data_IF_280449097161
#
_entry.id   IF_280449097161
#
_cell.length_a   1.000
_cell.length_b   1.000
_cell.length_c   1.000
_cell.angle_alpha   90.00
_cell.angle_beta   90.00
_cell.angle_gamma   90.00
#
_symmetry.space_group_name_H-M   'P 1'
#
loop_
_entity.id
_entity.type
_entity.pdbx_description
1 polymer ?
#
# COMPACT_ATOMS: atom_id res chain seq x y z
N UNK A 1 -19.42 -46.76 5.57
CA UNK A 1 -19.20 -45.51 4.63
C UNK A 1 -17.40 -45.82 4.21
N UNK A 2 -16.89 -45.57 5.35
CA UNK A 2 -15.56 -46.04 6.36
C UNK A 2 -15.20 -47.45 5.92
N UNK A 3 -15.80 -48.32 6.61
CA UNK A 3 -15.85 -50.11 6.23
C UNK A 3 -15.85 -50.30 5.24
N UNK A 4 -16.29 -49.55 4.79
CA UNK A 4 -16.86 -50.16 2.86
C UNK A 4 -15.78 -49.96 1.99
N UNK A 5 -15.20 -48.89 2.10
CA UNK A 5 -13.61 -48.59 1.59
C UNK A 5 -12.51 -49.25 2.10
N UNK A 6 -12.37 -49.21 3.34
CA UNK A 6 -11.18 -50.53 4.13
C UNK A 6 -11.72 -51.87 3.03
N UNK A 7 -12.82 -52.33 3.21
CA UNK A 7 -13.30 -53.48 2.20
C UNK A 7 -13.09 -53.78 1.33
N UNK A 8 -13.09 -52.31 0.38
CA UNK A 8 -12.59 -52.77 -1.18
C UNK A 8 -11.31 -52.40 -1.10
N UNK A 9 -10.33 -51.91 -0.35
CA UNK A 9 -8.97 -52.16 -0.64
C UNK A 9 -8.56 -53.43 0.28
N UNK A 10 -8.89 -54.36 1.04
CA UNK A 10 -8.86 -55.58 1.16
C UNK A 10 -8.83 -56.19 0.32
N UNK A 11 -9.95 -56.28 -0.91
CA UNK A 11 -10.26 -56.95 -1.98
C UNK A 11 -9.68 -56.55 -2.89
N UNK A 12 -8.73 -55.29 -3.12
CA UNK A 12 -7.94 -55.07 -4.01
C UNK A 12 -8.35 -54.23 -5.18
N UNK A 13 -9.59 -53.91 -4.91
CA UNK A 13 -10.47 -52.61 -6.17
C UNK A 13 -10.35 -51.37 -5.56
N UNK A 14 -9.31 -50.59 -4.69
CA UNK A 14 -8.88 -49.62 -4.32
C UNK A 14 -7.68 -49.78 -3.49
N UNK A 15 -6.37 -48.73 -3.79
CA UNK A 15 -5.62 -48.50 -2.66
C UNK A 15 -5.97 -48.04 -1.11
N UNK A 16 -5.19 -49.17 -0.62
CA UNK A 16 -5.32 -48.54 1.39
C UNK A 16 -5.16 -47.32 1.26
N UNK A 17 -4.30 -46.41 0.97
CA UNK A 17 -3.57 -45.34 1.01
C UNK A 17 -4.88 -44.19 0.40
N UNK A 18 -5.49 -44.85 -0.52
CA UNK A 18 -6.92 -43.68 -0.58
C UNK A 18 -8.15 -43.69 -0.05
N UNK A 19 -8.11 -44.50 1.18
CA UNK A 19 -9.38 -44.89 1.66
C UNK A 19 -9.86 -43.80 2.28
N UNK A 20 -8.71 -42.97 2.97
CA UNK A 20 -9.11 -41.89 3.59
C UNK A 20 -9.33 -40.65 2.77
N UNK A 21 -8.86 -40.44 1.44
CA UNK A 21 -9.55 -39.10 0.53
C UNK A 21 -10.81 -39.83 0.38
N UNK A 22 -11.22 -40.97 0.31
CA UNK A 22 -12.63 -40.94 -0.41
C UNK A 22 -13.30 -40.67 0.49
N UNK A 23 -13.36 -41.24 1.52
CA UNK A 23 -13.88 -41.43 3.44
C UNK A 23 -14.07 -40.12 3.40
N UNK A 24 -13.57 -38.93 2.75
CA UNK A 24 -13.19 -37.44 3.17
C UNK A 24 -14.42 -36.74 1.89
N UNK A 25 -14.14 -37.30 1.05
CA UNK A 25 -14.85 -36.70 -0.38
C UNK A 25 -16.43 -37.18 -0.22
N UNK A 26 -16.67 -38.52 0.60
CA UNK A 26 -18.11 -38.72 0.44
C UNK A 26 -18.54 -38.44 1.75
N UNK A 27 -17.65 -37.79 2.94
CA UNK A 27 -18.44 -37.27 4.21
C UNK A 27 -18.91 -35.40 4.06
N UNK A 28 -17.88 -34.84 3.47
CA UNK A 28 -18.06 -33.85 3.27
C UNK A 28 -18.83 -33.77 2.13
N UNK A 29 -19.22 -34.36 0.05
CA UNK A 29 -19.89 -34.25 -0.37
C UNK A 29 -19.49 -33.43 -1.75
N UNK A 30 -18.05 -33.03 -1.14
CA UNK A 30 -17.56 -31.94 -1.97
C UNK A 30 -15.63 -31.82 -2.34
N UNK A 31 -15.50 -31.77 -3.65
CA UNK A 31 -14.35 -31.70 -4.52
C UNK A 31 -13.96 -30.63 -5.32
N UNK A 32 -12.68 -30.67 -5.87
CA UNK A 32 -12.29 -29.99 -6.74
C UNK A 32 -11.34 -30.55 -7.89
N UNK A 33 -11.57 -30.41 -9.54
CA UNK A 33 -10.93 -30.82 -10.14
C UNK A 33 -10.34 -30.23 -11.14
N UNK A 34 -8.71 -30.34 -11.58
CA UNK A 34 -7.61 -29.27 -11.71
C UNK A 34 -8.68 -28.63 -13.20
N UNK A 35 -8.79 -29.38 -14.02
CA UNK A 35 -9.14 -28.96 -15.41
C UNK A 35 -11.30 -28.63 -14.93
N UNK A 36 -11.83 -28.75 -14.49
CA UNK A 36 -13.05 -28.96 -14.40
C UNK A 36 -13.77 -28.22 -13.66
N UNK A 37 -13.28 -27.58 -12.50
CA UNK A 37 -13.42 -27.00 -11.64
C UNK A 37 -14.08 -27.89 -10.06
N UNK A 38 -15.05 -27.01 -9.14
CA UNK A 38 -16.16 -27.22 -8.31
C UNK A 38 -16.79 -28.71 -8.67
N UNK A 39 -17.08 -29.59 -7.68
CA UNK A 39 -17.58 -30.73 -8.25
C UNK A 39 -18.93 -30.75 -7.04
N UNK A 40 -19.61 -31.31 -7.49
CA UNK A 40 -20.76 -31.72 -6.04
C UNK A 40 -20.73 -33.32 -6.21
N UNK A 41 -20.80 -34.19 -5.00
CA UNK A 41 -20.47 -35.56 -5.04
C UNK A 41 -22.42 -35.81 -5.11
N UNK A 42 -22.47 -36.68 -5.77
CA UNK A 42 -24.01 -36.93 -5.68
C UNK A 42 -24.22 -37.85 -5.19
N UNK A 43 -23.29 -39.10 -5.73
CA UNK A 43 -23.56 -40.58 -4.89
C UNK A 43 -22.07 -41.10 -5.39
N UNK A 44 -22.11 -42.50 -4.13
CA UNK A 44 -21.50 -42.98 -4.18
C UNK A 44 -21.76 -44.12 -4.29
N UNK A 45 -21.08 -45.14 -4.83
CA UNK A 45 -21.68 -46.78 -5.22
C UNK A 45 -20.42 -47.76 -5.11
N UNK A 46 -20.16 -48.17 -3.67
CA UNK A 46 -18.87 -48.93 -3.24
C UNK A 46 -19.39 -50.37 -4.08
N UNK A 47 -20.43 -51.09 -5.00
CA UNK A 47 -20.98 -51.94 -5.30
C UNK A 47 -20.48 -51.67 -6.62
N UNK A 48 -20.79 -51.03 -7.70
CA UNK A 48 -20.16 -50.84 -8.50
C UNK A 48 -18.86 -50.16 -8.87
N UNK A 49 -18.47 -49.79 -7.72
CA UNK A 49 -16.88 -49.09 -7.71
C UNK A 49 -16.92 -47.66 -8.14
N UNK A 50 -17.98 -46.93 -8.76
CA UNK A 50 -18.40 -45.25 -9.12
C UNK A 50 -18.77 -44.26 -8.17
N UNK A 51 -18.29 -43.09 -8.33
CA UNK A 51 -18.92 -41.95 -7.74
C UNK A 51 -19.36 -41.37 -9.07
N UNK A 52 -20.62 -40.26 -8.89
CA UNK A 52 -21.53 -39.37 -9.49
C UNK A 52 -20.99 -38.25 -8.95
N UNK A 53 -20.63 -37.21 -9.92
CA UNK A 53 -20.08 -36.05 -9.69
C UNK A 53 -20.67 -34.91 -10.29
N UNK A 54 -21.35 -34.19 -10.33
CA UNK A 54 -21.95 -32.93 -10.42
C UNK A 54 -20.78 -31.81 -10.56
N UNK A 55 -19.98 -31.50 -11.81
CA UNK A 55 -19.55 -30.33 -12.33
C UNK A 55 -20.17 -29.43 -13.04
N UNK A 56 -19.87 -28.41 -12.97
CA UNK A 56 -20.48 -27.20 -13.82
C UNK A 56 -20.95 -27.02 -15.19
N UNK A 57 -20.33 -28.00 -16.27
CA UNK A 57 -19.87 -28.64 -17.07
C UNK A 57 -20.20 -29.85 -17.63
N UNK A 58 -20.44 -30.63 -16.76
CA UNK A 58 -20.57 -32.23 -16.74
C UNK A 58 -21.73 -32.84 -15.55
N UNK A 59 -23.15 -32.83 -15.52
CA UNK A 59 -23.69 -32.89 -14.62
C UNK A 59 -23.46 -34.45 -14.32
N UNK A 60 -23.91 -35.03 -13.56
CA UNK A 60 -24.22 -36.73 -13.26
C UNK A 60 -22.28 -37.32 -13.45
N UNK A 61 -21.02 -36.87 -13.69
CA UNK A 61 -20.29 -37.28 -14.31
C UNK A 61 -19.59 -38.40 -13.21
N UNK A 62 -19.57 -39.74 -13.88
CA UNK A 62 -19.47 -40.95 -12.85
C UNK A 62 -18.05 -41.04 -13.71
N UNK A 63 -17.35 -41.45 -12.27
CA UNK A 63 -15.64 -41.37 -11.82
C UNK A 63 -15.46 -42.64 -10.87
N UNK A 64 -14.48 -44.03 -11.25
CA UNK A 64 -14.03 -44.74 -11.14
C UNK A 64 -13.50 -44.58 -9.48
N UNK A 65 -14.04 -45.35 -8.47
CA UNK A 65 -13.59 -45.05 -6.83
C UNK A 65 -11.72 -45.02 -6.89
N UNK A 66 -11.36 -46.07 -7.15
CA UNK A 66 -10.02 -46.01 -7.74
C UNK A 66 -9.16 -45.03 -8.41
N UNK A 67 -10.09 -44.14 -9.34
CA UNK A 67 -9.53 -43.07 -10.24
C UNK A 67 -9.44 -41.54 -9.33
N UNK A 68 -10.59 -41.59 -8.69
CA UNK A 68 -10.88 -40.64 -8.20
C UNK A 68 -10.38 -39.89 -7.18
N UNK A 69 -9.31 -40.58 -6.43
CA UNK A 69 -8.08 -39.60 -5.27
C UNK A 69 -7.23 -39.12 -6.15
N UNK A 70 -6.94 -39.43 -7.80
CA UNK A 70 -5.95 -39.25 -8.40
C UNK A 70 -6.22 -37.86 -9.01
N UNK A 71 -7.20 -37.52 -9.19
CA UNK A 71 -7.72 -36.05 -9.81
C UNK A 71 -8.51 -35.54 -9.33
N UNK A 72 -9.31 -35.88 -8.04
CA UNK A 72 -10.11 -34.81 -7.57
C UNK A 72 -9.25 -34.53 -5.94
N UNK A 73 -9.70 -33.51 -5.46
CA UNK A 73 -9.41 -32.87 -4.04
C UNK A 73 -10.06 -32.93 -3.25
N UNK A 74 -10.82 -33.62 -1.99
CA UNK A 74 -11.45 -33.20 -1.31
C UNK A 74 -11.82 -31.55 -0.84
N UNK A 75 -12.69 -31.39 -0.37
CA UNK A 75 -12.90 -29.90 -0.12
C UNK A 75 -13.82 -30.03 0.75
N UNK A 76 -13.73 -29.38 2.12
CA UNK A 76 -14.75 -28.95 3.00
C UNK A 76 -15.84 -28.33 2.60
N UNK A 77 -17.37 -28.53 3.40
CA UNK A 77 -18.59 -28.15 2.82
C UNK A 77 -18.54 -26.84 3.82
N UNK A 78 -17.39 -26.14 4.35
CA UNK A 78 -17.28 -24.90 4.65
C UNK A 78 -16.38 -23.98 3.53
N UNK A 79 -15.99 -24.81 2.63
CA UNK A 79 -15.06 -24.14 1.80
C UNK A 79 -16.07 -23.21 0.82
N UNK A 80 -15.30 -21.86 0.60
CA UNK A 80 -15.98 -20.46 -0.16
C UNK A 80 -16.86 -21.13 -1.20
N UNK A 81 -15.95 -22.12 -2.34
CA UNK A 81 -17.29 -22.79 -3.25
C UNK A 81 -18.54 -23.81 -3.53
N UNK A 82 -18.16 -24.74 -1.94
CA UNK A 82 -19.02 -25.59 -1.36
C UNK A 82 -20.41 -24.78 -0.46
N UNK A 83 -19.95 -23.39 -0.12
CA UNK A 83 -20.91 -22.29 0.52
C UNK A 83 -21.53 -21.58 -0.68
N UNK A 84 -21.57 -21.28 -2.02
CA UNK A 84 -21.60 -20.69 -3.08
C UNK A 84 -22.84 -21.44 -3.33
N UNK A 85 -22.60 -22.99 -3.64
CA UNK A 85 -23.53 -23.66 -4.42
C UNK A 85 -24.54 -24.37 -3.24
N UNK A 86 -24.45 -24.08 -2.34
CA UNK A 86 -25.51 -24.64 -0.88
C UNK A 86 -26.30 -24.10 0.05
N UNK A 87 -25.23 -22.75 0.22
CA UNK A 87 -25.88 -21.61 0.91
C UNK A 87 -25.42 -19.95 0.27
N UNK A 88 -25.62 -19.52 -0.87
CA UNK A 88 -25.42 -18.54 -1.59
C UNK A 88 -26.45 -16.99 -0.61
N UNK A 89 -27.26 -17.67 -0.23
CA UNK A 89 -27.96 -16.35 1.18
C UNK A 89 -27.40 -16.18 1.76
N UNK A 90 -26.89 -17.23 2.45
CA UNK A 90 -25.78 -17.01 3.46
C UNK A 90 -24.96 -16.59 3.35
N UNK A 91 -24.30 -16.75 2.29
CA UNK A 91 -23.14 -15.96 2.06
C UNK A 91 -22.49 -14.81 1.81
N UNK A 92 -23.63 -14.38 0.96
CA UNK A 92 -24.03 -12.94 0.70
C UNK A 92 -24.30 -12.09 1.87
N UNK A 93 -25.50 -12.39 2.96
CA UNK A 93 -25.63 -11.95 3.96
C UNK A 93 -24.09 -11.65 5.03
N UNK A 94 -23.33 -12.52 4.81
CA UNK A 94 -21.89 -12.92 5.07
C UNK A 94 -21.11 -12.02 5.16
N UNK A 95 -21.05 -11.87 3.60
CA UNK A 95 -20.24 -10.23 3.00
C UNK A 95 -20.84 -9.08 3.62
N UNK A 96 -22.17 -9.00 3.37
CA UNK A 96 -22.70 -7.49 3.61
C UNK A 96 -22.42 -6.93 4.91
N UNK A 97 -22.56 -7.77 5.90
CA UNK A 97 -22.17 -8.00 7.30
C UNK A 97 -21.08 -8.17 8.30
N UNK A 98 -20.14 -9.43 7.83
CA UNK A 98 -19.11 -9.87 8.57
C UNK A 98 -17.95 -10.02 7.39
N UNK A 99 -17.59 -8.81 7.03
CA UNK A 99 -16.46 -8.36 6.14
C UNK A 99 -14.85 -9.63 6.31
N UNK A 100 -14.42 -9.80 7.21
CA UNK A 100 -13.61 -10.47 7.84
C UNK A 100 -13.80 -12.08 8.11
N UNK A 101 -14.87 -12.60 8.51
CA UNK A 101 -15.61 -14.12 8.40
C UNK A 101 -15.49 -14.48 6.99
N UNK A 102 -15.61 -13.49 5.95
CA UNK A 102 -16.07 -14.16 4.28
C UNK A 102 -14.36 -14.44 4.43
N UNK A 103 -13.61 -13.26 4.40
CA UNK A 103 -11.86 -13.66 4.17
C UNK A 103 -12.16 -14.69 5.06
N UNK A 104 -11.82 -14.76 6.15
CA UNK A 104 -11.28 -16.48 6.92
C UNK A 104 -11.93 -17.42 6.17
N UNK A 105 -13.04 -17.48 5.94
CA UNK A 105 -13.77 -18.83 5.21
C UNK A 105 -12.75 -18.97 4.02
N UNK A 106 -12.18 -17.97 3.17
CA UNK A 106 -11.22 -17.90 1.95
C UNK A 106 -9.85 -18.42 2.25
N UNK A 107 -9.52 -17.91 3.14
CA UNK A 107 -7.81 -18.44 3.75
C UNK A 107 -8.70 -19.97 4.30
N UNK A 108 -8.95 -20.28 4.71
CA UNK A 108 -9.65 -21.77 5.43
C UNK A 108 -9.80 -22.51 3.91
N UNK A 109 -9.97 -22.05 3.12
CA UNK A 109 -10.37 -22.73 1.87
C UNK A 109 -9.20 -22.54 0.62
N UNK A 110 -8.22 -21.48 0.72
CA UNK A 110 -7.06 -21.58 0.14
C UNK A 110 -6.10 -22.07 0.39
N UNK A 111 -5.72 -21.54 1.79
CA UNK A 111 -4.44 -20.99 2.48
C UNK A 111 -3.49 -20.43 2.00
N UNK A 112 -2.34 -20.51 1.43
CA UNK A 112 -1.11 -20.08 1.07
C UNK A 112 -1.56 -19.07 -0.60
N UNK A 113 -2.88 -20.05 -0.59
CA UNK A 113 -3.45 -18.79 -2.18
C UNK A 113 -4.25 -18.24 -2.33
N UNK A 114 -4.73 -17.71 -0.53
CA UNK A 114 -5.65 -16.66 -0.43
C UNK A 114 -5.07 -15.10 -0.31
N UNK A 115 -4.36 -14.85 -1.77
CA UNK A 115 -4.05 -13.70 -2.06
C UNK A 115 -5.26 -12.64 -2.33
N UNK A 116 -5.12 -11.37 -2.60
CA UNK A 116 -6.19 -10.29 -2.59
C UNK A 116 -6.83 -10.54 -3.65
N UNK A 117 -6.15 -10.89 -5.17
CA UNK A 117 -6.81 -11.26 -6.15
C UNK A 117 -7.70 -12.35 -5.73
N UNK A 118 -7.31 -13.63 -4.87
CA UNK A 118 -8.12 -14.79 -5.10
C UNK A 118 -9.46 -14.00 -4.43
N UNK A 119 -9.59 -13.36 -3.19
CA UNK A 119 -10.53 -12.92 -2.57
C UNK A 119 -11.78 -12.17 -3.51
N UNK A 120 -11.06 -11.17 -4.63
CA UNK A 120 -11.62 -10.83 -5.93
C UNK A 120 -12.42 -11.72 -6.41
N UNK A 121 -11.44 -12.66 -7.05
CA UNK A 121 -12.08 -14.24 -7.86
C UNK A 121 -13.04 -15.19 -7.54
N UNK A 122 -12.71 -14.96 -5.92
CA UNK A 122 -13.71 -16.24 -5.24
C UNK A 122 -15.25 -15.28 -4.78
N UNK A 123 -15.06 -14.00 -4.93
CA UNK A 123 -16.74 -12.97 -4.81
C UNK A 123 -17.12 -12.23 -5.43
N UNK A 124 -16.43 -11.96 -6.68
CA UNK A 124 -16.98 -10.74 -7.83
C UNK A 124 -17.04 -12.20 -8.90
N UNK A 125 -18.32 -11.98 -9.86
CA UNK A 125 -19.48 -11.20 -9.56
C UNK A 125 -20.72 -11.83 -8.69
N UNK A 126 -20.41 -13.17 -8.48
CA UNK A 126 -21.13 -13.81 -7.57
C UNK A 126 -21.54 -13.92 -6.23
N UNK A 127 -20.88 -13.51 -5.39
CA UNK A 127 -21.55 -13.02 -4.28
C UNK A 127 -21.45 -11.23 -3.92
N UNK A 128 -20.04 -10.50 -4.94
CA UNK A 128 -20.76 -9.10 -4.89
C UNK A 128 -20.30 -8.79 -6.03
N UNK A 129 -20.75 -7.19 -6.51
CA UNK A 129 -20.87 -6.90 -7.67
C UNK A 129 -19.87 -6.03 -7.83
N UNK A 130 -19.38 -6.33 -9.35
CA UNK A 130 -17.64 -5.69 -9.54
C UNK A 130 -17.77 -4.43 -8.99
N UNK A 131 -18.81 -3.46 -9.03
CA UNK A 131 -18.84 -2.16 -9.28
C UNK A 131 -18.70 -1.68 -7.52
N UNK A 132 -19.14 -2.93 -6.65
CA UNK A 132 -18.98 -2.26 -5.23
C UNK A 132 -17.76 -3.27 -4.43
N UNK A 133 -17.04 -4.04 -5.04
CA UNK A 133 -15.77 -4.91 -4.52
C UNK A 133 -15.06 -3.43 -3.82
N UNK A 134 -14.72 -2.48 -4.59
CA UNK A 134 -13.59 -1.73 -4.51
C UNK A 134 -13.88 -0.99 -3.09
N UNK A 135 -15.43 -0.49 -2.98
CA UNK A 135 -15.13 -0.21 -1.45
C UNK A 135 -15.65 -1.26 -0.58
N UNK A 136 -16.04 -2.15 -0.72
CA UNK A 136 -16.39 -3.61 0.30
C UNK A 136 -14.64 -3.67 0.14
N UNK A 137 -13.93 -4.17 -0.70
CA UNK A 137 -12.50 -4.35 -0.27
C UNK A 137 -12.09 -3.50 1.27
N UNK A 138 -11.86 -1.81 0.78
CA UNK A 138 -11.69 -1.12 1.64
C UNK A 138 -12.09 -1.12 3.07
N UNK A 139 -13.51 -1.51 2.87
CA UNK A 139 -14.26 -2.05 4.37
C UNK A 139 -13.56 -3.07 5.26
N UNK A 140 -13.21 -3.76 4.60
CA UNK A 140 -13.12 -5.59 4.85
C UNK A 140 -11.30 -4.88 5.29
N UNK A 141 -10.65 -4.13 4.71
CA UNK A 141 -9.65 -4.22 5.13
C UNK A 141 -9.45 -3.40 6.13
N UNK A 142 -9.94 -2.48 6.53
CA UNK A 142 -9.81 -1.79 7.82
C UNK A 142 -10.51 -2.57 8.77
N UNK A 143 -11.36 -3.21 8.70
CA UNK A 143 -12.21 -4.40 10.04
C UNK A 143 -10.50 -5.00 9.82
N UNK A 144 -9.96 -6.18 9.35
CA UNK A 144 -8.70 -6.91 9.54
C UNK A 144 -8.06 -6.13 10.42
N UNK A 145 -7.58 -4.65 9.80
CA UNK A 145 -6.19 -3.89 10.16
C UNK A 145 -6.26 -3.81 12.07
N UNK A 146 -7.73 -3.79 12.74
CA UNK A 146 -8.44 -3.36 13.79
C UNK A 146 -8.62 -4.80 14.71
N UNK A 147 -8.62 -6.01 13.69
CA UNK A 147 -9.38 -7.26 14.60
C UNK A 147 -7.85 -7.62 15.18
N UNK A 148 -7.11 -7.55 14.47
CA UNK A 148 -5.02 -8.27 15.26
C UNK A 148 -5.08 -9.18 14.81
N UNK A 149 -5.90 -10.66 14.55
CA UNK A 149 -5.91 -11.99 13.93
C UNK A 149 -5.29 -11.82 12.51
N UNK A 150 -5.35 -11.07 11.68
CA UNK A 150 -5.14 -10.99 9.94
C UNK A 150 -3.91 -9.94 9.79
N UNK A 151 -3.17 -10.62 9.50
CA UNK A 151 -1.89 -9.73 8.33
C UNK A 151 -2.04 -9.96 7.32
N UNK A 152 -2.07 -8.19 6.91
CA UNK A 152 -2.52 -8.17 5.42
C UNK A 152 -1.36 -8.13 4.75
N UNK A 153 -0.33 -8.46 3.58
CA UNK A 153 0.49 -8.76 2.74
C UNK A 153 0.79 -6.87 2.18
N UNK A 154 2.04 -6.55 1.99
CA UNK A 154 2.71 -5.45 1.46
C UNK A 154 2.27 -5.74 -0.24
N UNK A 155 2.23 -6.94 -0.83
CA UNK A 155 1.93 -7.48 -2.33
C UNK A 155 0.72 -8.10 -2.29
N UNK A 156 0.04 -7.73 -3.44
CA UNK A 156 -1.14 -8.32 -3.62
C UNK A 156 -0.66 -9.66 -4.13
N UNK A 157 0.22 -10.14 -4.34
CA UNK A 157 0.48 -11.63 -5.02
C UNK A 157 0.95 -12.58 -3.84
N UNK A 158 0.87 -11.83 -2.24
CA UNK A 158 1.28 -12.11 -1.24
C UNK A 158 -0.03 -12.91 -0.24
N UNK A 159 -0.16 -13.89 0.31
CA UNK A 159 -1.20 -14.47 1.12
C UNK A 159 -1.79 -13.60 2.22
N UNK A 160 -3.52 -13.58 2.41
CA UNK A 160 -3.66 -12.96 3.32
C UNK A 160 -3.55 -14.18 4.81
N UNK A 161 -2.71 -14.00 5.88
CA UNK A 161 -2.55 -14.79 7.07
C UNK A 161 -3.75 -14.39 7.97
N UNK A 162 -4.02 -15.34 8.89
CA UNK A 162 -4.91 -15.60 9.92
C UNK A 162 -4.23 -15.99 10.90
N UNK A 163 -4.12 -15.80 11.96
CA UNK A 163 -3.78 -16.24 13.67
C UNK A 163 -4.87 -16.29 14.56
N UNK A 164 -4.39 -17.80 15.23
CA UNK A 164 -5.36 -17.67 16.15
C UNK A 164 -5.29 -16.98 17.63
N UNK A 165 -4.35 -16.66 17.51
CA UNK A 165 -4.20 -15.72 18.73
C UNK A 165 -4.46 -14.21 18.27
N UNK A 166 -4.68 -12.80 18.61
CA UNK A 166 -4.61 -11.72 18.13
C UNK A 166 -3.41 -11.40 18.60
N UNK A 167 -2.68 -10.37 17.73
CA UNK A 167 -1.84 -9.90 18.06
C UNK A 167 -2.32 -8.22 18.31
N UNK A 168 -1.84 -7.86 19.54
CA UNK A 168 -2.44 -6.57 19.86
C UNK A 168 -1.43 -5.83 18.87
N UNK A 169 -2.40 -4.73 18.46
CA UNK A 169 -1.98 -3.45 17.29
C UNK A 169 -0.55 -2.92 17.30
N UNK A 170 0.05 -2.65 18.99
CA UNK A 170 1.07 -2.00 19.34
C UNK A 170 2.21 -2.98 18.81
N UNK A 171 2.14 -4.59 19.38
CA UNK A 171 3.25 -5.40 18.74
C UNK A 171 3.44 -5.91 17.36
N UNK A 172 2.07 -5.52 16.51
CA UNK A 172 2.19 -5.43 15.02
C UNK A 172 3.09 -4.48 14.45
N UNK A 173 2.80 -3.40 15.26
CA UNK A 173 3.34 -2.35 14.63
C UNK A 173 4.88 -2.30 15.15
N UNK A 174 5.27 -2.92 16.23
CA UNK A 174 6.65 -2.59 16.44
C UNK A 174 7.49 -3.97 15.43
N UNK A 175 6.71 -5.23 15.34
CA UNK A 175 7.36 -6.03 14.54
C UNK A 175 7.27 -5.35 13.00
N UNK A 176 6.61 -4.36 12.58
CA UNK A 176 6.72 -3.98 11.45
C UNK A 176 7.67 -2.81 10.80
N UNK A 177 7.80 -2.41 12.62
CA UNK A 177 9.33 -1.52 12.52
C UNK A 177 10.29 -2.11 12.50
N UNK A 178 10.36 -2.98 13.63
CA UNK A 178 11.73 -4.10 13.64
C UNK A 178 12.31 -4.88 11.97
N UNK A 179 11.28 -5.24 11.17
CA UNK A 179 11.50 -5.63 9.99
C UNK A 179 11.45 -5.09 9.01
N UNK A 180 11.19 -3.84 8.85
CA UNK A 180 11.41 -3.00 7.87
C UNK A 180 12.97 -2.35 7.74
N UNK A 181 12.97 -2.37 6.36
CA UNK A 181 14.68 -3.01 5.85
C UNK A 181 15.25 -1.58 5.32
N UNK A 182 15.98 -1.01 6.60
CA UNK A 182 16.59 0.72 6.05
C UNK A 182 15.64 1.79 6.02
N UNK A 183 16.19 3.02 5.83
CA UNK A 183 15.46 4.25 6.50
C UNK A 183 13.97 4.43 6.24
N UNK A 184 14.13 4.23 4.79
CA UNK A 184 12.74 5.05 3.70
C UNK A 184 11.62 3.80 4.41
N UNK A 185 11.86 2.58 4.28
CA UNK A 185 11.01 1.84 5.28
C UNK A 185 10.45 2.31 6.65
N UNK A 186 11.47 2.44 7.44
CA UNK A 186 11.04 2.59 9.11
C UNK A 186 10.23 4.42 8.61
N UNK A 187 10.40 5.01 7.77
CA UNK A 187 9.90 6.27 7.63
C UNK A 187 8.40 5.99 7.37
N UNK A 188 8.47 5.26 6.74
CA UNK A 188 6.55 4.80 6.86
C UNK A 188 6.21 3.89 7.71
N UNK A 189 6.67 3.28 8.02
CA UNK A 189 6.04 2.45 9.67
C UNK A 189 5.67 3.27 10.38
N UNK A 190 6.79 4.40 10.49
CA UNK A 190 6.54 5.32 11.69
C UNK A 190 5.85 6.43 11.22
N UNK A 191 5.34 6.78 10.17
CA UNK A 191 4.30 7.59 10.30
C UNK A 191 2.91 6.84 10.29
N UNK A 192 2.76 5.36 10.20
CA UNK A 192 2.06 4.70 9.99
C UNK A 192 1.31 4.68 12.06
N UNK A 193 2.59 4.44 12.70
CA UNK A 193 2.27 4.30 14.06
C UNK A 193 2.07 5.84 14.69
N UNK A 194 2.57 7.16 14.32
CA UNK A 194 2.02 8.17 14.61
C UNK A 194 -0.12 8.44 14.07
N UNK A 195 -0.04 8.05 13.10
CA UNK A 195 -1.54 7.84 13.06
C UNK A 195 -2.24 6.94 13.99
N UNK A 196 -2.08 5.93 14.75
CA UNK A 196 -2.04 5.20 15.47
C UNK A 196 -1.94 5.21 16.62
N UNK A 197 -1.44 6.23 17.47
CA UNK A 197 -1.01 6.51 18.60
C UNK A 197 -1.57 6.36 19.98
N UNK A 198 -2.78 6.92 19.90
CA UNK A 198 -4.29 6.90 20.81
C UNK A 198 -4.80 5.78 20.59
N UNK A 199 -4.42 4.88 19.67
CA UNK A 199 -5.27 3.17 19.62
C UNK A 199 -4.07 2.45 20.30
N UNK A 200 -2.58 3.11 20.95
CA UNK A 200 -1.68 2.26 21.96
C UNK A 200 -2.04 1.59 23.05
N UNK A 201 -1.12 0.76 23.58
CA UNK A 201 -0.89 0.21 24.93
C UNK A 201 -0.27 1.06 25.78
N UNK A 202 0.78 1.07 25.49
CA UNK A 202 2.05 1.70 26.23
C UNK A 202 2.93 2.56 25.06
N UNK A 203 2.49 4.00 24.89
CA UNK A 203 2.97 4.72 24.15
C UNK A 203 4.66 5.09 24.47
N UNK A 204 4.97 4.86 25.70
CA UNK A 204 6.29 4.79 26.12
C UNK A 204 7.33 4.09 25.46
N UNK A 205 6.92 3.15 25.57
CA UNK A 205 7.75 1.63 25.18
C UNK A 205 7.59 1.85 23.58
N UNK A 206 6.43 2.00 23.28
CA UNK A 206 6.95 2.43 21.70
C UNK A 206 7.86 3.71 21.45
N UNK A 207 7.85 4.63 21.92
CA UNK A 207 8.74 5.66 21.66
C UNK A 207 10.61 5.02 21.80
N UNK A 208 11.02 4.30 22.75
CA UNK A 208 11.76 3.83 23.58
C UNK A 208 12.28 2.67 22.22
N UNK A 209 11.45 1.82 21.60
CA UNK A 209 11.79 0.91 20.73
C UNK A 209 12.08 1.59 19.37
N UNK A 210 11.48 2.72 18.90
CA UNK A 210 11.65 3.35 17.71
C UNK A 210 12.44 4.48 17.48
N UNK A 211 12.62 5.42 18.23
CA UNK A 211 13.29 7.16 17.93
C UNK A 211 14.44 6.22 18.12
N UNK A 212 15.26 6.27 18.96
CA UNK A 212 16.73 5.58 19.23
C UNK A 212 17.12 5.20 18.16
N UNK A 213 16.14 4.22 17.28
CA UNK A 213 16.83 3.64 15.93
C UNK A 213 16.81 4.39 14.90
N UNK A 214 15.20 5.18 14.41
CA UNK A 214 15.61 6.69 13.82
C UNK A 214 16.86 7.47 13.72
N UNK A 215 16.97 7.72 15.09
CA UNK A 215 18.15 8.56 15.35
C UNK A 215 19.60 8.03 15.07
N UNK A 216 20.03 7.00 15.06
CA UNK A 216 20.77 6.11 14.58
C UNK A 216 20.61 6.18 13.07
N UNK A 217 20.27 6.23 12.24
CA UNK A 217 20.15 6.01 10.82
C UNK A 217 19.82 7.04 10.22
N UNK A 218 18.78 8.01 11.00
CA UNK A 218 19.22 9.65 10.53
C UNK A 218 20.93 9.89 9.95
N UNK A 219 21.81 10.14 11.66
CA UNK A 219 22.77 10.41 11.40
C UNK A 219 23.67 9.74 10.61
N UNK A 220 23.23 8.60 10.16
CA UNK A 220 23.61 7.69 9.55
C UNK A 220 24.13 8.04 7.83
N UNK A 221 22.58 8.73 7.50
CA UNK A 221 22.15 9.22 6.60
C UNK A 221 22.56 10.77 5.91
N UNK A 222 22.11 11.22 7.10
CA UNK A 222 22.84 12.81 6.60
C UNK A 222 23.30 12.92 5.87
N UNK A 223 24.90 12.66 5.58
CA UNK A 223 25.74 13.16 4.50
C UNK A 223 25.85 12.15 3.61
N UNK A 224 24.73 11.54 3.04
CA UNK A 224 24.70 10.52 1.77
C UNK A 224 23.61 10.28 1.11
N UNK A 225 21.91 10.93 1.94
CA UNK A 225 20.75 10.63 1.79
C UNK A 225 20.36 11.96 2.22
N UNK A 226 20.68 13.25 1.54
CA UNK A 226 20.31 14.21 2.82
C UNK A 226 18.49 14.43 2.51
N UNK A 227 18.49 14.11 1.47
CA UNK A 227 16.52 14.35 1.38
C UNK A 227 16.03 13.38 2.29
N UNK A 228 16.60 11.98 2.53
CA UNK A 228 15.95 10.89 3.39
C UNK A 228 15.95 10.99 4.59
N UNK A 229 17.31 11.57 4.69
CA UNK A 229 17.69 11.99 6.04
C UNK A 229 16.74 13.30 6.82
N UNK A 230 16.06 14.28 6.13
CA UNK A 230 15.63 15.06 6.52
C UNK A 230 14.05 15.16 6.47
N UNK A 231 13.37 14.09 6.06
CA UNK A 231 12.55 13.69 5.48
C UNK A 231 12.08 12.50 7.18
N UNK A 232 13.30 11.80 7.07
CA UNK A 232 13.29 11.02 8.08
C UNK A 232 13.31 11.97 9.56
N UNK A 233 13.59 12.69 9.88
CA UNK A 233 13.99 13.71 11.27
C UNK A 233 12.41 14.43 11.17
N UNK A 234 11.25 15.12 10.33
CA UNK A 234 10.07 15.50 9.71
C UNK A 234 9.29 14.00 10.38
N UNK A 235 9.85 13.20 10.41
CA UNK A 235 8.50 11.61 10.42
C UNK A 235 8.85 11.35 11.98
N UNK A 236 10.22 11.16 12.50
CA UNK A 236 10.54 11.31 13.95
C UNK A 236 9.98 12.17 14.59
N UNK A 237 10.03 13.55 14.44
CA UNK A 237 9.45 14.23 15.44
C UNK A 237 7.66 14.66 15.29
N UNK A 238 7.63 14.02 14.08
CA UNK A 238 5.65 13.80 14.26
C UNK A 238 5.59 12.50 14.95
N UNK A 239 6.22 11.18 15.20
CA UNK A 239 6.25 10.20 15.75
C UNK A 239 6.10 10.56 17.23
N UNK A 240 7.13 11.58 17.70
CA UNK A 240 7.63 11.57 19.27
C UNK A 240 6.44 12.69 19.68
N UNK A 241 6.33 13.66 19.14
CA UNK A 241 4.75 14.52 18.65
C UNK A 241 3.50 13.42 19.72
N UNK A 242 3.38 12.24 18.40
CA UNK A 242 2.02 11.70 18.73
C UNK A 242 1.71 10.88 20.18
N UNK A 243 3.31 10.39 20.31
CA UNK A 243 3.42 9.62 21.47
C UNK A 243 3.42 10.21 22.83
N UNK A 244 3.86 11.84 22.51
CA UNK A 244 3.97 12.33 23.65
C UNK A 244 5.13 12.00 24.49
N UNK A 245 6.59 11.55 23.52
CA UNK A 245 7.71 11.27 23.75
C UNK A 245 8.49 12.68 23.80
N UNK A 246 9.63 12.73 25.16
CA UNK A 246 10.48 14.10 24.02
C UNK A 246 11.68 13.60 23.30
N UNK A 247 12.49 14.40 22.44
CA UNK A 247 13.52 13.88 21.65
C UNK A 247 14.57 13.85 22.17
N UNK A 248 15.53 13.24 22.62
CA UNK A 248 16.98 13.34 23.61
C UNK A 248 17.82 14.74 22.92
N UNK A 249 18.62 15.16 23.70
CA UNK A 249 19.14 16.06 23.53
C UNK A 249 20.36 16.38 22.43
N UNK A 250 21.23 14.84 22.00
CA UNK A 250 21.83 14.60 20.82
C UNK A 250 21.64 14.05 19.72
N UNK A 251 19.88 13.99 19.85
CA UNK A 251 19.69 13.44 18.59
C UNK A 251 19.86 14.40 17.04
N UNK A 252 20.06 13.62 15.53
CA UNK A 252 20.13 14.18 14.79
C UNK A 252 18.77 15.57 14.69
N UNK A 253 19.19 16.92 14.30
CA UNK A 253 17.74 17.48 14.02
C UNK A 253 17.71 17.89 12.37
N UNK A 254 17.16 18.79 11.81
CA UNK A 254 16.86 19.48 10.16
C UNK A 254 18.37 20.14 10.15
N UNK A 255 18.86 20.95 11.42
CA UNK A 255 20.09 21.66 11.46
C UNK A 255 21.44 20.89 10.94
N UNK A 256 21.28 19.20 11.90
CA UNK A 256 22.63 18.61 11.34
C UNK A 256 22.52 18.01 9.93
N UNK A 257 20.93 18.37 9.27
CA UNK A 257 21.29 17.69 8.05
C UNK A 257 21.77 19.04 6.82
N UNK A 258 20.96 20.26 7.32
CA UNK A 258 21.33 21.08 6.50
C UNK A 258 22.90 21.26 6.85
N UNK A 259 23.49 21.51 8.20
CA UNK A 259 25.02 21.53 8.42
C UNK A 259 25.79 20.88 7.35
N UNK A 260 24.98 19.92 6.53
CA UNK A 260 26.12 19.00 5.54
C UNK A 260 25.85 19.97 4.30
N UNK A 261 25.52 21.19 3.97
CA UNK A 261 25.38 21.45 2.99
C UNK A 261 24.72 20.89 1.57
N UNK A 262 23.83 20.18 1.53
CA UNK A 262 23.28 19.87 0.29
C UNK A 262 22.16 20.96 0.10
N UNK A 263 21.98 20.72 -1.64
CA UNK A 263 21.59 21.64 -2.33
C UNK A 263 20.04 21.72 -2.17
N UNK A 264 19.34 22.69 -1.70
CA UNK A 264 17.41 22.53 -1.22
C UNK A 264 16.99 22.40 -2.36
N UNK A 265 16.96 22.67 -3.61
CA UNK A 265 16.38 22.04 -4.84
C UNK A 265 16.46 20.21 -4.91
N UNK A 266 17.70 19.59 -4.64
CA UNK A 266 17.46 18.13 -5.16
C UNK A 266 16.85 17.69 -3.46
N UNK A 267 17.17 18.12 -2.61
CA UNK A 267 16.02 17.53 -0.85
C UNK A 267 14.57 17.92 -1.51
N UNK A 268 14.11 19.25 -1.93
CA UNK A 268 12.33 19.64 -2.08
C UNK A 268 11.71 18.78 -3.05
N UNK A 269 12.70 18.38 -4.17
CA UNK A 269 12.04 17.53 -5.38
C UNK A 269 11.84 15.95 -5.26
N UNK A 270 12.67 15.73 -4.18
CA UNK A 270 12.76 14.29 -3.73
C UNK A 270 11.87 13.78 -2.68
N UNK A 271 11.41 14.82 -1.86
CA UNK A 271 10.48 14.60 -0.97
C UNK A 271 9.12 14.49 -1.41
N UNK A 272 7.99 13.94 -0.81
CA UNK A 272 6.59 14.04 -0.89
C UNK A 272 5.59 15.40 -1.19
N UNK A 273 5.65 15.65 -2.14
CA UNK A 273 4.91 17.26 -2.13
C UNK A 273 3.97 17.28 -0.67
N UNK A 274 3.17 16.91 0.39
CA UNK A 274 2.98 16.82 1.45
C UNK A 274 4.02 17.69 2.76
N UNK A 275 5.52 17.61 2.21
CA UNK A 275 6.52 17.60 2.82
C UNK A 275 7.17 18.78 2.81
N UNK A 276 6.88 19.05 1.19
CA UNK A 276 7.79 20.32 0.87
C UNK A 276 7.63 21.28 1.25
N UNK A 277 6.85 21.68 1.76
CA UNK A 277 6.43 23.61 2.07
C UNK A 277 7.23 23.50 3.61
N UNK A 278 7.56 21.86 4.49
CA UNK A 278 7.93 22.13 5.88
C UNK A 278 9.61 21.86 5.37
N UNK A 279 10.20 21.38 4.28
CA UNK A 279 11.43 21.64 3.76
C UNK A 279 11.75 22.87 3.48
N UNK A 280 10.60 23.85 3.15
CA UNK A 280 11.06 24.84 2.22
C UNK A 280 11.06 26.00 3.87
N UNK A 281 10.55 25.33 4.51
CA UNK A 281 10.17 26.00 5.86
C UNK A 281 11.57 26.16 6.74
N UNK A 282 11.86 24.90 7.17
CA UNK A 282 12.92 24.32 7.38
C UNK A 282 14.54 24.72 7.05
N UNK A 283 14.72 25.09 5.60
CA UNK A 283 15.37 25.48 5.19
C UNK A 283 15.90 27.23 5.83
N UNK A 284 14.63 27.76 5.48
CA UNK A 284 14.19 29.17 5.39
C UNK A 284 15.19 29.23 6.74
N UNK A 285 14.67 28.32 7.65
CA UNK A 285 15.19 28.57 9.59
C UNK A 285 16.31 28.15 9.81
N UNK A 286 17.16 27.55 9.03
CA UNK A 286 18.43 27.48 8.70
C UNK A 286 19.61 27.94 8.07
N UNK A 287 19.18 28.44 7.05
CA UNK A 287 20.07 28.53 5.80
C UNK A 287 20.23 30.35 5.81
N UNK A 288 21.37 30.97 5.90
CA UNK A 288 20.70 32.67 6.11
C UNK A 288 20.78 33.18 4.63
N UNK A 289 21.33 32.63 3.25
CA UNK A 289 21.07 32.77 2.51
C UNK A 289 19.67 32.01 1.71
N UNK A 290 18.91 31.98 2.73
CA UNK A 290 17.86 31.23 1.96
C UNK A 290 16.96 31.92 0.75
N UNK A 291 16.94 33.22 0.88
CA UNK A 291 15.56 34.03 0.10
C UNK A 291 16.70 34.10 -1.19
N UNK A 292 18.35 34.61 -1.36
CA UNK A 292 18.90 34.36 -2.73
C UNK A 292 18.85 33.00 -3.27
N UNK A 293 18.76 31.65 -2.54
CA UNK A 293 19.01 30.44 -3.02
C UNK A 293 17.55 29.96 -3.30
N UNK A 294 16.42 30.50 -3.11
CA UNK A 294 14.71 30.26 -3.41
C UNK A 294 14.71 31.13 -4.73
N UNK A 295 15.14 32.09 -4.92
CA UNK A 295 14.90 33.11 -6.14
C UNK A 295 15.23 32.52 -7.47
N UNK A 296 16.99 32.30 -7.21
CA UNK A 296 17.11 31.35 -8.13
C UNK A 296 16.93 30.03 -8.13
N UNK A 297 16.63 28.89 -7.45
CA UNK A 297 15.68 27.84 -7.66
C UNK A 297 14.57 27.77 -8.22
N UNK A 298 13.38 28.98 -7.94
CA UNK A 298 12.09 29.20 -8.56
C UNK A 298 12.41 29.25 -10.04
N UNK A 299 13.32 29.27 -10.79
CA UNK A 299 13.47 29.47 -12.30
C UNK A 299 13.72 27.67 -12.79
N UNK A 300 13.81 27.02 -11.76
CA UNK A 300 14.26 25.64 -12.03
C UNK A 300 13.56 24.23 -11.63
N UNK A 301 12.55 24.67 -10.93
CA UNK A 301 11.72 24.18 -10.34
C UNK A 301 10.11 24.06 -10.64
N UNK A 302 9.42 22.67 -10.82
CA UNK A 302 7.80 22.59 -11.48
C UNK A 302 7.02 24.36 -10.67
N UNK A 303 5.74 24.41 -11.75
CA UNK A 303 5.08 25.72 -11.31
C UNK A 303 4.36 25.46 -10.14
N UNK A 304 3.96 24.02 -9.78
CA UNK A 304 3.77 23.81 -7.95
C UNK A 304 4.50 24.68 -6.80
N UNK A 305 6.02 24.40 -7.35
CA UNK A 305 6.88 24.70 -6.38
C UNK A 305 7.34 25.85 -6.23
N UNK A 306 6.88 26.73 -7.64
CA UNK A 306 7.60 27.97 -7.54
C UNK A 306 6.42 28.99 -6.81
N UNK A 307 5.27 28.40 -6.81
CA UNK A 307 3.99 29.12 -5.86
C UNK A 307 4.58 28.56 -4.47
N UNK A 308 5.28 27.52 -4.02
CA UNK A 308 5.36 27.55 -2.64
C UNK A 308 6.54 28.38 -1.91
N UNK A 309 7.82 28.71 -3.20
CA UNK A 309 8.98 29.89 -3.08
C UNK A 309 8.33 31.30 -3.11
N UNK A 310 7.37 30.82 -3.92
CA UNK A 310 6.66 32.76 -3.97
C UNK A 310 6.03 32.86 -2.71
N UNK A 311 5.48 32.30 -1.96
CA UNK A 311 4.84 32.36 -0.72
C UNK A 311 5.61 32.32 0.19
N UNK A 312 6.41 31.50 0.61
CA UNK A 312 7.52 31.83 1.88
C UNK A 312 8.45 33.01 1.65
N UNK A 313 8.91 33.50 0.22
CA UNK A 313 9.45 34.72 0.09
C UNK A 313 8.30 35.64 0.37
N UNK A 314 6.94 35.96 0.03
CA UNK A 314 5.97 36.75 0.83
C UNK A 314 5.69 36.94 2.09
N UNK A 315 5.84 35.92 2.93
CA UNK A 315 5.50 35.76 4.40
C UNK A 315 6.65 36.56 4.82
N UNK A 316 8.17 36.16 4.44
CA UNK A 316 9.02 36.96 4.73
C UNK A 316 9.50 38.33 4.50
N UNK A 317 9.06 39.64 3.70
CA UNK A 317 8.94 40.59 3.37
C UNK A 317 9.79 40.69 2.06
N UNK A 318 10.40 39.39 0.92
CA UNK A 318 11.22 38.87 -0.30
C UNK A 318 10.23 39.27 -1.20
N UNK A 319 9.05 39.59 -1.36
CA UNK A 319 7.90 39.41 -2.20
C UNK A 319 8.30 41.05 -3.65
N UNK A 320 9.08 41.92 -2.84
CA UNK A 320 9.61 42.63 -3.75
C UNK A 320 11.04 42.25 -4.87
N UNK A 321 11.93 41.51 -3.71
CA UNK A 321 12.80 41.02 -4.53
C UNK A 321 12.86 39.48 -5.20
N UNK A 322 11.74 38.90 -5.08
CA UNK A 322 11.44 37.91 -5.98
C UNK A 322 10.74 38.90 -6.94
N UNK A 323 9.81 39.76 -7.07
CA UNK A 323 9.40 40.34 -8.45
C UNK A 323 10.62 41.11 -9.54
N UNK A 324 11.37 41.88 -8.69
CA UNK A 324 12.94 42.03 -9.61
C UNK A 324 13.24 41.10 -10.18
N UNK A 325 13.60 39.96 -9.81
CA UNK A 325 14.27 39.01 -10.31
C UNK A 325 13.33 37.76 -11.53
N UNK A 326 11.79 38.21 -11.11
CA UNK A 326 10.73 37.75 -12.21
C UNK A 326 10.94 38.54 -13.45
N UNK A 327 10.76 40.38 -13.28
CA UNK A 327 11.04 41.18 -14.44
C UNK A 327 12.77 40.54 -15.05
N UNK A 328 13.91 40.72 -14.52
CA UNK A 328 14.94 40.78 -14.98
C UNK A 328 15.30 39.33 -16.02
N UNK A 329 14.10 37.61 -15.61
CA UNK A 329 14.47 36.77 -16.48
C UNK A 329 13.30 37.09 -17.67
N UNK A 330 12.13 38.10 -17.31
CA UNK A 330 11.39 37.98 -18.05
C UNK A 330 12.05 39.00 -19.44
N UNK A 331 13.03 39.94 -19.33
CA UNK A 331 13.29 40.90 -19.77
C UNK A 331 14.37 40.72 -21.16
N UNK A 332 15.23 39.19 -19.94
CA UNK A 332 16.40 38.50 -20.59
C UNK A 332 15.47 37.53 -21.54
N UNK A 333 14.71 36.85 -21.63
CA UNK A 333 13.83 35.71 -22.06
C UNK A 333 14.59 34.99 -21.32
N UNK A 334 15.06 34.67 -19.66
CA UNK A 334 15.80 33.59 -18.95
C UNK A 334 15.06 33.19 -18.50
N UNK A 335 13.64 33.52 -17.79
CA UNK A 335 12.39 32.81 -17.30
C UNK A 335 12.03 31.04 -17.90
N UNK A 336 12.41 30.08 -17.37
CA UNK A 336 12.09 28.94 -17.28
C UNK A 336 10.41 28.54 -17.80
N UNK A 337 10.05 27.64 -18.44
CA UNK A 337 8.61 27.41 -19.11
C UNK A 337 7.79 27.54 -17.85
N UNK A 338 7.95 26.27 -16.31
CA UNK A 338 7.35 26.10 -15.70
C UNK A 338 7.11 27.82 -14.60
N UNK A 339 8.08 28.09 -14.63
CA UNK A 339 8.37 29.37 -13.77
C UNK A 339 6.92 30.62 -14.25
N UNK A 340 6.78 30.57 -16.02
CA UNK A 340 6.03 31.24 -16.58
C UNK A 340 4.45 30.84 -16.38
N UNK A 341 4.55 29.36 -16.53
CA UNK A 341 3.11 28.50 -16.40
C UNK A 341 2.47 29.10 -15.10
N UNK A 342 3.53 29.34 -13.73
CA UNK A 342 3.05 29.52 -12.51
C UNK A 342 2.49 30.89 -12.67
N UNK A 343 2.73 31.81 -13.16
CA UNK A 343 2.92 33.30 -12.90
C UNK A 343 1.27 33.21 -14.17
N UNK A 344 1.47 32.75 -15.49
CA UNK A 344 0.40 32.95 -15.90
C UNK A 344 -0.79 32.36 -15.43
N UNK A 345 -1.07 31.25 -14.85
CA UNK A 345 -1.98 29.90 -14.27
C UNK A 345 -2.63 31.09 -13.30
N UNK A 346 -1.73 31.02 -12.05
CA UNK A 346 -1.84 31.54 -10.75
C UNK A 346 -2.36 32.75 -10.73
N UNK A 347 -1.58 33.85 -10.95
CA UNK A 347 -1.71 35.28 -11.43
C UNK A 347 -1.75 35.92 -10.35
N UNK A 348 -1.05 35.66 -9.38
CA UNK A 348 -0.51 36.57 -8.19
C UNK A 348 -1.02 37.85 -8.06
N UNK A 349 -1.52 38.08 -7.73
CA UNK A 349 -1.71 40.31 -7.54
C UNK A 349 -0.54 40.65 -7.47
N UNK A 350 0.55 40.50 -7.12
CA UNK A 350 1.88 40.92 -6.59
C UNK A 350 2.54 41.00 -7.77
N UNK A 351 2.28 39.95 -8.78
CA UNK A 351 2.85 40.21 -10.10
C UNK A 351 2.27 40.00 -11.12
N UNK A 352 1.22 40.28 -10.91
CA UNK A 352 -0.09 40.44 -11.95
C UNK A 352 0.07 41.56 -13.67
N UNK A 353 1.01 42.52 -12.89
CA UNK A 353 1.52 43.93 -13.96
C UNK A 353 3.17 43.19 -14.20
N UNK A 354 3.31 42.14 -14.13
CA UNK A 354 5.02 41.50 -15.06
C UNK A 354 4.33 40.99 -16.20
N UNK A 355 2.60 40.59 -16.53
CA UNK A 355 1.75 39.87 -17.43
C UNK A 355 2.07 40.93 -18.66
N UNK A 356 3.11 41.29 -19.21
CA UNK A 356 3.16 42.12 -20.47
C UNK A 356 3.21 41.76 -21.46
N UNK A 357 3.63 42.51 -22.61
CA UNK A 357 3.97 42.05 -23.91
C UNK A 357 5.35 41.51 -24.14
N UNK A 358 6.30 41.68 -23.29
CA UNK A 358 7.13 40.94 -23.38
C UNK A 358 7.34 39.74 -22.45
N UNK A 359 6.34 39.64 -21.39
CA UNK A 359 5.91 38.25 -20.95
C UNK A 359 5.51 37.06 -21.80
N UNK A 360 4.96 37.37 -22.81
CA UNK A 360 4.08 37.04 -24.06
C UNK A 360 5.53 36.05 -24.87
N UNK A 361 6.32 36.99 -25.01
CA UNK A 361 7.49 37.07 -26.06
C UNK A 361 8.39 36.22 -24.83
N UNK A 362 8.99 36.19 -24.03
CA UNK A 362 9.54 35.02 -23.00
C UNK A 362 8.82 33.55 -23.56
N UNK A 363 7.69 33.85 -22.84
CA UNK A 363 6.55 32.44 -22.90
C UNK A 363 6.54 32.10 -24.37
N UNK A 364 6.78 32.77 -25.63
CA UNK A 364 6.93 31.85 -26.94
C UNK A 364 8.57 31.41 -26.77
N UNK A 365 9.52 32.25 -26.79
CA UNK A 365 10.44 31.94 -26.12
C UNK A 365 10.84 30.79 -25.67
N UNK A 366 10.27 30.22 -24.10
CA UNK A 366 10.36 29.12 -23.93
C UNK A 366 10.33 27.99 -24.06
N UNK A 367 8.62 27.79 -25.26
CA UNK A 367 8.02 26.89 -25.72
C UNK A 367 8.71 26.34 -26.51
N UNK A 368 9.73 27.27 -27.16
CA UNK A 368 10.76 27.51 -28.33
C UNK A 368 11.44 26.51 -28.15
N UNK A 369 12.36 26.70 -27.23
CA UNK A 369 13.39 26.08 -26.18
C UNK A 369 13.68 24.79 -26.02
N UNK A 370 12.00 24.67 -25.43
CA UNK A 370 11.57 23.26 -25.08
C UNK A 370 11.64 22.46 -25.95
N UNK A 371 10.87 22.77 -26.90
CA UNK A 371 10.15 22.20 -28.78
C UNK A 371 11.72 21.77 -29.09
N UNK A 372 13.07 22.45 -28.82
CA UNK A 372 14.11 22.60 -29.70
C UNK A 372 15.07 21.56 -29.35
N UNK A 373 14.85 21.11 -27.77
CA UNK A 373 16.05 20.01 -26.62
C UNK A 373 15.21 18.57 -27.13
N UNK A 374 13.76 18.70 -27.04
CA UNK A 374 13.08 17.14 -27.10
C UNK A 374 13.57 16.70 -28.27
N UNK A 375 14.08 17.87 -29.17
CA UNK A 375 14.21 17.27 -31.01
C UNK A 375 15.61 16.72 -31.06
N UNK A 376 16.43 17.05 -29.89
CA UNK A 376 17.57 16.58 -29.59
C UNK A 376 17.78 15.50 -28.52
N UNK A 377 17.24 15.06 -27.86
CA UNK A 377 17.30 14.19 -26.84
C UNK A 377 16.63 13.04 -27.71
#
# INVERSE_FOLDING_TARGET
MKEEFEKLAASGKILPGDVETLVQMATEGFCMHKSWGFGRIKTVDVVLGKMAVDFNNRPGHSIDLAFAPKILTPISKEHIEARKATDMTGLKQMAALQHQEVIKVIIDSYGIFATSDKVQESLVPEVIDKDDYKKWWETARREMKKDGHFKLPTKKTEAIEYQSQEIPLQERLQQDFSSARGLKARVVVAAEISKNAGDLDDAAAMAEGTLGKLNEEIKSHARTQAPLALEAVMARDDLAKALGAEIGEGAPTEATVWETNPSVKEVVTAVPAARQRRVLDSFQAHNEEWATSLLVMANQVPARLVGECANLLAAHDQAESFKEELEHLINHHAAAAELLLWLAKEQPEAYTDLLTTEAFGAMLSAIERETSDEKRA
#
